data_IF_723613484541
#
_entry.id   IF_723613484541
#
_cell.length_a   1.000
_cell.length_b   1.000
_cell.length_c   1.000
_cell.angle_alpha   90.00
_cell.angle_beta   90.00
_cell.angle_gamma   90.00
#
_symmetry.space_group_name_H-M   'P 1'
#
loop_
_entity.id
_entity.type
_entity.pdbx_description
1 polymer ?
#
# COMPACT_ATOMS: atom_id res chain seq x y z
N UNK A 1 -42.29 23.74 -3.46
CA UNK A 1 -41.75 22.54 -2.90
C UNK A 1 -41.17 21.76 -3.29
N UNK A 2 -40.73 21.22 -5.01
CA UNK A 2 -39.82 20.49 -5.85
C UNK A 2 -38.75 20.65 -5.63
N UNK A 3 -38.24 21.86 -5.85
CA UNK A 3 -36.81 22.25 -5.30
C UNK A 3 -36.11 21.89 -3.90
N UNK A 4 -37.04 21.91 -2.82
CA UNK A 4 -36.25 21.87 -1.18
C UNK A 4 -36.44 20.56 -1.46
N UNK A 5 -36.91 19.83 -2.01
CA UNK A 5 -36.98 17.75 -1.89
C UNK A 5 -35.67 17.30 -2.46
N UNK A 6 -35.25 18.24 -3.58
CA UNK A 6 -33.84 17.54 -4.74
C UNK A 6 -32.99 18.13 -3.89
N UNK A 7 -32.74 19.37 -3.07
CA UNK A 7 -31.57 19.94 -2.37
C UNK A 7 -31.42 18.69 -1.01
N UNK A 8 -32.74 18.22 -0.44
CA UNK A 8 -32.66 17.27 0.72
C UNK A 8 -32.22 15.93 0.13
N UNK A 9 -32.53 15.39 -1.16
CA UNK A 9 -32.25 14.02 -1.67
C UNK A 9 -30.32 14.03 -1.84
N UNK A 10 -29.97 15.61 -2.49
CA UNK A 10 -28.95 15.70 -3.26
C UNK A 10 -28.11 15.72 -1.55
N UNK A 11 -28.22 16.25 -0.78
CA UNK A 11 -27.46 16.43 0.57
C UNK A 11 -27.57 15.11 0.96
N UNK A 12 -29.11 14.00 1.69
CA UNK A 12 -29.03 12.95 1.67
C UNK A 12 -27.85 12.11 0.92
N UNK A 13 -27.89 11.86 -0.39
CA UNK A 13 -26.87 10.91 -1.04
C UNK A 13 -25.08 11.45 -0.69
N UNK A 14 -24.97 12.78 -0.64
CA UNK A 14 -23.66 13.16 -0.48
C UNK A 14 -22.96 12.79 0.82
N UNK A 15 -23.76 12.48 2.00
CA UNK A 15 -24.12 12.24 3.32
C UNK A 15 -23.41 10.62 3.58
N UNK A 16 -24.40 10.23 2.97
CA UNK A 16 -23.58 8.84 2.76
C UNK A 16 -22.67 8.14 2.07
N UNK A 17 -21.81 9.14 1.23
CA UNK A 17 -20.77 8.86 0.36
C UNK A 17 -19.49 9.37 1.51
N UNK A 18 -19.56 9.62 2.57
CA UNK A 18 -18.35 10.35 3.69
C UNK A 18 -18.22 9.19 4.84
N UNK A 19 -18.86 7.88 4.56
CA UNK A 19 -18.65 7.03 5.21
C UNK A 19 -16.65 6.85 5.43
N UNK A 20 -16.47 6.72 6.18
CA UNK A 20 -15.18 5.71 6.46
C UNK A 20 -15.19 4.97 5.86
N UNK A 21 -14.92 3.95 4.44
CA UNK A 21 -14.77 2.83 4.56
C UNK A 21 -14.19 1.84 5.87
N UNK A 22 -14.66 1.06 6.80
CA UNK A 22 -13.88 0.33 7.69
C UNK A 22 -13.17 -0.59 6.71
N UNK A 23 -11.95 -0.18 6.68
CA UNK A 23 -10.63 -1.20 6.59
C UNK A 23 -10.77 -1.73 7.73
N UNK A 24 -11.42 -3.10 6.99
CA UNK A 24 -11.68 -4.44 7.42
C UNK A 24 -10.16 -4.26 7.62
N UNK A 25 -9.38 -4.71 9.35
CA UNK A 25 -7.98 -5.36 9.17
C UNK A 25 -7.84 -6.72 8.51
N UNK A 26 -6.89 -6.77 7.48
CA UNK A 26 -6.82 -7.77 6.65
C UNK A 26 -6.80 -8.97 7.66
N UNK A 27 -7.39 -10.13 7.15
CA UNK A 27 -6.98 -11.41 7.71
C UNK A 27 -5.64 -12.30 7.56
N UNK A 28 -4.53 -11.53 8.20
CA UNK A 28 -2.93 -12.19 7.87
C UNK A 28 -3.37 -13.26 7.14
N UNK A 29 -2.96 -13.80 6.11
CA UNK A 29 -3.45 -15.28 5.54
C UNK A 29 -2.18 -16.06 6.05
N UNK A 30 -1.86 -16.77 7.44
CA UNK A 30 -1.22 -17.11 8.63
C UNK A 30 -0.11 -18.20 7.15
N UNK A 31 -0.59 -18.77 6.69
CA UNK A 31 0.61 -19.34 6.06
C UNK A 31 1.57 -18.50 4.82
N UNK A 32 0.87 -17.36 4.14
CA UNK A 32 1.89 -16.69 3.62
C UNK A 32 2.77 -15.94 4.43
N UNK A 33 2.24 -15.25 5.80
CA UNK A 33 2.94 -14.78 6.65
C UNK A 33 4.66 -15.63 6.97
N UNK A 34 3.86 -16.94 7.55
CA UNK A 34 4.53 -18.27 7.80
C UNK A 34 5.92 -18.31 6.51
N UNK A 35 5.64 -18.60 5.11
CA UNK A 35 5.96 -18.38 3.67
C UNK A 35 7.36 -17.21 4.04
N UNK A 36 6.84 -16.20 4.18
CA UNK A 36 7.51 -15.01 4.06
C UNK A 36 8.72 -15.02 4.79
N UNK A 37 8.38 -15.32 6.27
CA UNK A 37 9.47 -15.43 7.58
C UNK A 37 10.16 -16.40 7.28
N UNK A 38 10.06 -17.71 6.73
CA UNK A 38 10.68 -18.62 5.84
C UNK A 38 11.52 -18.39 5.22
N UNK A 39 11.52 -16.82 4.00
CA UNK A 39 11.90 -16.60 3.13
C UNK A 39 12.88 -15.81 3.26
N UNK A 40 12.69 -14.99 4.11
CA UNK A 40 13.34 -13.62 5.22
C UNK A 40 14.57 -14.72 5.81
N UNK A 41 14.39 -15.46 6.47
CA UNK A 41 15.54 -16.25 7.24
C UNK A 41 16.41 -16.67 6.28
N UNK A 42 15.88 -17.02 5.10
CA UNK A 42 17.45 -17.73 4.09
C UNK A 42 17.97 -16.67 3.19
N UNK A 43 17.68 -15.39 2.98
CA UNK A 43 17.81 -14.11 2.35
C UNK A 43 19.02 -13.93 3.69
N UNK A 44 18.75 -13.65 5.03
CA UNK A 44 19.40 -13.25 5.97
C UNK A 44 20.83 -13.82 6.05
N UNK A 45 20.80 -15.88 6.31
CA UNK A 45 21.84 -16.35 6.33
C UNK A 45 22.25 -16.05 4.95
N UNK A 46 22.37 -16.45 3.83
CA UNK A 46 22.84 -16.02 2.68
C UNK A 46 23.61 -14.84 2.84
N UNK A 47 23.04 -13.46 3.26
CA UNK A 47 24.12 -12.28 3.44
C UNK A 47 24.87 -12.16 4.42
N UNK A 48 24.81 -13.25 5.70
CA UNK A 48 25.86 -12.77 6.39
C UNK A 48 26.88 -14.38 6.06
N UNK A 49 26.42 -15.41 5.50
CA UNK A 49 27.31 -16.28 4.89
C UNK A 49 28.18 -15.15 3.85
N UNK A 50 28.15 -14.30 3.02
CA UNK A 50 28.59 -13.64 2.40
C UNK A 50 29.36 -12.11 2.89
N UNK A 51 29.25 -11.69 4.23
CA UNK A 51 29.81 -11.03 4.66
C UNK A 51 29.28 -9.53 4.22
N UNK A 52 28.16 -9.55 3.83
CA UNK A 52 27.26 -8.63 3.58
C UNK A 52 26.48 -8.03 4.58
N UNK A 53 25.89 -7.16 4.13
CA UNK A 53 24.74 -6.14 5.35
C UNK A 53 23.50 -5.88 4.61
N UNK A 54 22.54 -6.31 5.06
CA UNK A 54 21.16 -5.88 4.41
C UNK A 54 21.18 -4.25 4.30
N UNK A 55 20.96 -3.71 2.18
CA UNK A 55 20.92 -2.19 2.44
C UNK A 55 19.91 -1.53 3.53
N UNK A 56 19.98 -0.08 3.35
CA UNK A 56 19.58 0.53 3.84
C UNK A 56 18.19 0.88 3.13
N UNK A 57 17.11 1.39 4.14
CA UNK A 57 15.91 1.43 3.64
C UNK A 57 16.44 2.83 2.51
N UNK A 58 15.46 2.73 1.35
CA UNK A 58 15.34 3.58 0.46
C UNK A 58 14.99 4.74 0.70
N UNK A 59 15.76 5.97 -0.17
CA UNK A 59 15.38 7.51 0.12
C UNK A 59 13.46 8.03 -0.99
N UNK A 60 12.81 8.78 -0.48
CA UNK A 60 12.00 9.13 -1.04
C UNK A 60 12.10 9.08 -2.20
N UNK A 61 13.57 9.76 -2.90
CA UNK A 61 14.05 9.98 -4.63
C UNK A 61 13.99 8.49 -4.84
N UNK A 62 14.70 7.79 -4.21
CA UNK A 62 15.07 6.62 -4.82
C UNK A 62 13.34 5.88 -4.88
N UNK A 63 12.61 5.68 -3.76
CA UNK A 63 11.52 5.06 -4.12
C UNK A 63 10.54 5.66 -5.07
N UNK A 64 10.55 7.18 -5.09
CA UNK A 64 9.66 7.95 -6.13
C UNK A 64 9.92 7.89 -7.79
N UNK A 65 11.62 7.16 -7.83
CA UNK A 65 11.99 6.97 -9.10
C UNK A 65 11.87 5.59 -9.20
N UNK A 66 11.28 4.53 -8.37
CA UNK A 66 11.20 2.71 -8.94
C UNK A 66 9.67 2.84 -9.34
N UNK A 67 8.91 3.54 -8.00
CA UNK A 67 7.35 3.56 -8.76
C UNK A 67 6.82 4.12 -10.29
N UNK A 68 7.71 5.68 -10.13
CA UNK A 68 7.01 5.75 -11.37
C UNK A 68 7.51 5.25 -12.78
N UNK A 69 8.92 4.61 -12.92
CA UNK A 69 9.09 3.49 -13.55
C UNK A 69 8.47 2.69 -13.87
N UNK A 70 7.98 1.53 -12.56
CA UNK A 70 7.34 0.27 -12.52
C UNK A 70 6.09 0.57 -13.16
N UNK A 71 5.41 2.01 -12.91
CA UNK A 71 4.07 2.55 -13.39
C UNK A 71 3.72 2.95 -14.85
N UNK A 72 4.91 3.95 -14.95
CA UNK A 72 4.94 4.73 -16.27
C UNK A 72 5.63 4.51 -17.70
N UNK A 73 7.17 3.39 -16.96
CA UNK A 73 8.03 2.79 -17.83
C UNK A 73 8.95 3.86 -18.14
N UNK A 74 9.12 4.77 -17.78
CA UNK A 74 10.24 6.19 -17.73
C UNK A 74 10.75 6.21 -16.43
N UNK A 75 12.20 7.22 -16.58
CA UNK A 75 12.66 7.62 -15.33
C UNK A 75 12.15 9.06 -15.07
N UNK A 76 11.69 9.72 -13.59
CA UNK A 76 10.78 10.99 -13.93
C UNK A 76 12.29 11.78 -13.88
N UNK A 77 11.99 12.88 -15.06
CA UNK A 77 12.66 14.27 -15.61
C UNK A 77 12.36 15.38 -14.26
#
# INVERSE_FOLDING_TARGET
MSRLLHHAVTMFVVSLALLPGNVSAEESDSDADQAAGRIDGLILRDLQGHDLQPNAPASDNQFLRRVYLDVIGRIPT
#
